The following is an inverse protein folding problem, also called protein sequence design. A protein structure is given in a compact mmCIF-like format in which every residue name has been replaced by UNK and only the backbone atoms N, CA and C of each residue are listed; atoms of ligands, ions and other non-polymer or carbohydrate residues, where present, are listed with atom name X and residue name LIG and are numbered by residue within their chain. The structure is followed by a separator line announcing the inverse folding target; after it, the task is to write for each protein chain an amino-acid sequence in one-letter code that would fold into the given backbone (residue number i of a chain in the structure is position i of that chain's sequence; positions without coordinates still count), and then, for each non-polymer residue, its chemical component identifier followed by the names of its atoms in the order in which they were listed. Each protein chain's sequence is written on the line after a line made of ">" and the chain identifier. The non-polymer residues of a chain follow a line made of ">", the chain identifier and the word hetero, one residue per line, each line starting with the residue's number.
data_IF_212859399305
#
_entry.id   IF_212859399305
#
_cell.length_a   1.000
_cell.length_b   1.000
_cell.length_c   1.000
_cell.angle_alpha   90.00
_cell.angle_beta   90.00
_cell.angle_gamma   90.00
#
_symmetry.space_group_name_H-M   'P 1'
#
loop_
_entity.id
_entity.type
_entity.pdbx_description
1 polymer ?
#
# COMPACT_ATOMS: atom_id res chain seq x y z
N UNK A 1 -3.00 -14.84 -2.57
CA UNK A 1 -2.70 -13.38 -2.08
C UNK A 1 -1.28 -13.88 -1.45
N UNK A 2 -0.33 -15.07 -1.44
CA UNK A 2 1.01 -14.94 -0.39
C UNK A 2 1.42 -13.94 0.08
N UNK A 3 1.36 -13.23 1.82
CA UNK A 3 2.08 -12.32 1.89
C UNK A 3 3.17 -12.80 2.19
N UNK A 4 4.61 -12.08 1.86
CA UNK A 4 5.94 -12.51 1.80
C UNK A 4 5.81 -10.89 2.63
N UNK A 5 6.25 -11.52 3.76
CA UNK A 5 6.39 -10.52 5.00
C UNK A 5 6.52 -11.43 6.17
N UNK A 6 7.79 -10.96 6.81
CA UNK A 6 7.59 -11.10 8.78
C UNK A 6 6.58 -10.84 9.20
N UNK A 7 6.02 -12.28 10.17
CA UNK A 7 4.39 -12.38 10.55
C UNK A 7 4.65 -11.23 12.02
N UNK A 8 3.82 -10.08 11.44
CA UNK A 8 3.42 -8.75 12.39
C UNK A 8 3.74 -9.34 13.91
N UNK A 9 4.75 -8.41 15.04
CA UNK A 9 5.21 -8.20 16.43
C UNK A 9 3.67 -7.38 17.03
N UNK A 10 3.13 -6.62 15.92
CA UNK A 10 2.44 -5.72 16.99
C UNK A 10 1.58 -5.29 15.92
N UNK A 11 0.11 -5.34 16.23
CA UNK A 11 -0.95 -4.63 15.72
C UNK A 11 -1.39 -3.13 16.32
N UNK A 12 -1.05 -2.12 15.72
CA UNK A 12 -1.80 -0.78 16.08
C UNK A 12 -2.97 -0.95 15.71
N UNK A 13 -4.01 -0.45 16.10
CA UNK A 13 -5.55 0.32 15.42
C UNK A 13 -5.86 1.29 16.17
N UNK A 14 -7.34 2.07 16.24
CA UNK A 14 -7.76 2.94 17.00
C UNK A 14 -8.55 2.43 17.47
N UNK A 15 -9.61 2.97 18.20
CA UNK A 15 -10.31 2.48 19.00
C UNK A 15 -11.91 1.92 18.77
N UNK A 16 -12.18 2.23 17.17
CA UNK A 16 -13.50 1.75 16.56
C UNK A 16 -14.19 0.64 16.35
N UNK A 17 -15.72 0.79 16.89
CA UNK A 17 -15.91 -0.12 17.42
C UNK A 17 -16.05 -1.48 16.37
N UNK A 18 -16.01 -1.22 15.05
CA UNK A 18 -15.90 -2.27 13.91
C UNK A 18 -14.46 -3.26 14.34
N UNK A 19 -13.66 -3.02 14.95
CA UNK A 19 -12.89 -3.63 15.80
C UNK A 19 -13.08 -4.60 16.53
N UNK A 20 -13.87 -5.80 16.12
CA UNK A 20 -14.68 -6.90 17.14
C UNK A 20 -13.67 -7.84 18.03
N UNK A 21 -13.97 -8.40 19.12
CA UNK A 21 -12.84 -9.31 19.88
C UNK A 21 -12.71 -10.57 18.98
N UNK A 22 -13.22 -10.90 17.99
CA UNK A 22 -13.15 -11.62 16.91
C UNK A 22 -11.83 -11.31 15.88
N UNK A 23 -11.96 -10.72 15.78
CA UNK A 23 -10.65 -9.21 14.95
C UNK A 23 -9.33 -9.23 15.63
N UNK A 24 -9.34 -9.26 16.76
CA UNK A 24 -8.28 -9.26 17.62
C UNK A 24 -7.46 -10.56 18.04
N UNK A 25 -8.51 -11.52 17.40
CA UNK A 25 -8.15 -12.82 18.45
C UNK A 25 -7.12 -13.70 16.80
N UNK A 26 -7.79 -13.39 15.78
CA UNK A 26 -6.86 -13.66 14.75
C UNK A 26 -5.41 -13.22 15.04
N UNK A 27 -5.26 -12.18 15.31
CA UNK A 27 -4.03 -11.82 15.20
C UNK A 27 -3.54 -12.14 16.66
N UNK A 28 -3.92 -12.45 17.34
CA UNK A 28 -3.24 -13.02 18.71
C UNK A 28 -3.21 -14.35 18.48
N UNK A 29 -3.71 -14.92 17.53
CA UNK A 29 -3.46 -16.56 17.26
C UNK A 29 -1.93 -16.63 16.24
N UNK A 30 -1.71 -15.30 15.50
CA UNK A 30 -0.45 -15.42 15.26
C UNK A 30 0.85 -14.71 15.80
N UNK A 31 0.68 -14.42 17.21
CA UNK A 31 1.23 -14.06 17.96
C UNK A 31 1.61 -12.55 18.13
N UNK A 32 1.02 -11.57 17.52
CA UNK A 32 0.66 -10.27 17.60
C UNK A 32 0.08 -9.87 18.72
N UNK A 33 0.85 -8.39 19.34
CA UNK A 33 0.22 -7.77 20.24
C UNK A 33 -0.58 -6.69 19.50
N UNK A 34 -1.89 -6.99 20.59
CA UNK A 34 -2.64 -5.48 19.86
C UNK A 34 -2.26 -3.90 20.97
N UNK A 35 -2.24 -3.05 19.99
CA UNK A 35 -1.96 -1.97 20.34
C UNK A 35 -3.16 -0.82 20.16
N UNK A 36 -3.56 -0.30 21.00
CA UNK A 36 -5.00 0.88 20.88
C UNK A 36 -4.10 1.96 21.22
N UNK A 37 -4.26 2.68 19.93
CA UNK A 37 -3.50 4.43 20.00
C UNK A 37 -3.99 4.87 21.34
N UNK A 38 -3.88 6.26 21.99
CA UNK A 38 -4.57 6.67 22.82
C UNK A 38 -5.77 7.37 22.46
N UNK A 39 -6.99 7.53 23.90
CA UNK A 39 -8.25 8.28 23.27
C UNK A 39 -8.55 9.83 22.99
N UNK A 40 -8.79 10.16 21.99
CA UNK A 40 -8.74 11.60 21.04
C UNK A 40 -7.56 11.58 20.48
N UNK A 41 -6.20 10.82 20.41
CA UNK A 41 -5.43 11.11 19.44
C UNK A 41 -5.07 11.01 18.15
N UNK A 42 -5.68 11.64 17.23
CA UNK A 42 -5.84 11.15 15.68
C UNK A 42 -4.38 11.37 15.19
N UNK A 43 -3.03 11.83 15.64
CA UNK A 43 -1.83 11.19 15.39
C UNK A 43 -0.99 9.77 15.60
N UNK A 44 -2.05 9.45 16.36
CA UNK A 44 -1.58 7.86 16.76
C UNK A 44 -1.88 7.06 15.56
N UNK A 45 -3.14 7.44 14.89
CA UNK A 45 -3.33 6.69 13.70
C UNK A 45 -2.46 7.23 11.89
N UNK A 46 -1.99 8.14 12.75
CA UNK A 46 -1.66 9.30 11.06
C UNK A 46 -1.41 8.08 9.96
N UNK A 47 -0.41 6.77 10.27
CA UNK A 47 -0.02 6.28 9.42
C UNK A 47 -0.65 5.77 8.11
N UNK A 48 -2.02 5.35 8.91
CA UNK A 48 -3.30 4.28 8.51
C UNK A 48 -3.80 5.21 7.74
N UNK A 49 -4.28 6.73 8.14
CA UNK A 49 -5.13 7.88 7.79
C UNK A 49 -4.55 8.40 6.63
N UNK A 50 -2.86 8.57 6.57
CA UNK A 50 -2.39 8.75 5.48
C UNK A 50 -2.70 8.07 4.20
N UNK A 51 -2.44 6.66 4.69
CA UNK A 51 -2.65 5.96 3.64
C UNK A 51 -4.34 5.67 2.89
N UNK A 52 -5.07 5.65 3.74
CA UNK A 52 -6.14 5.89 3.27
C UNK A 52 -6.44 7.13 2.69
N UNK A 53 -6.06 8.31 3.09
CA UNK A 53 -6.24 9.79 2.22
C UNK A 53 -5.23 9.48 0.84
N UNK A 54 -4.22 9.23 0.63
CA UNK A 54 -3.47 8.89 -0.40
C UNK A 54 -4.35 7.68 -1.34
N UNK A 55 -4.38 6.87 -1.08
CA UNK A 55 -5.72 5.74 -1.99
C UNK A 55 -6.79 6.79 -2.35
N UNK A 56 -7.75 7.42 -1.85
CA UNK A 56 -8.82 8.41 -2.26
C UNK A 56 -8.23 9.49 -2.79
N UNK A 57 -7.33 10.10 -3.11
CA UNK A 57 -6.88 11.40 -3.48
C UNK A 57 -6.22 11.14 -5.07
N UNK A 58 -5.57 9.95 -4.97
CA UNK A 58 -4.90 9.35 -6.26
C UNK A 58 -5.52 8.44 -6.92
N UNK A 59 -6.78 8.21 -6.79
CA UNK A 59 -7.50 7.16 -7.42
C UNK A 59 -9.04 7.43 -7.35
N UNK A 60 -10.18 7.09 -6.16
CA UNK A 60 -11.29 7.41 -6.40
C UNK A 60 -11.99 9.15 -6.34
N UNK A 61 -11.00 9.49 -6.12
CA UNK A 61 -11.51 11.25 -6.56
C UNK A 61 -11.33 11.75 -8.00
N UNK A 62 -10.85 10.65 -8.90
CA UNK A 62 -10.40 11.06 -10.36
C UNK A 62 -10.96 9.77 -10.88
N UNK A 63 -12.09 8.99 -10.30
CA UNK A 63 -12.53 7.37 -10.71
C UNK A 63 -13.81 7.58 -10.67
N UNK A 64 -14.83 7.39 -11.60
CA UNK A 64 -16.47 7.20 -11.47
C UNK A 64 -16.71 5.48 -11.10
N UNK A 65 -16.68 5.70 -9.70
CA UNK A 65 -16.78 4.01 -9.10
C UNK A 65 -18.13 3.65 -8.84
N UNK A 66 -18.36 2.75 -10.30
CA UNK A 66 -19.87 2.58 -10.88
C UNK A 66 -20.43 1.74 -9.92
N UNK A 67 -19.44 0.97 -9.09
CA UNK A 67 -20.39 -0.35 -8.11
C UNK A 67 -18.99 -0.75 -6.62
N UNK A 68 -19.57 -1.84 -6.26
CA UNK A 68 -18.86 -2.10 -5.52
C UNK A 68 -17.04 -3.28 -5.46
N UNK A 69 -18.00 -3.76 -6.42
CA UNK A 69 -16.65 -4.72 -7.42
C UNK A 69 -15.57 -4.22 -8.14
N UNK A 70 -15.93 -3.25 -8.51
CA UNK A 70 -15.33 -2.24 -9.32
C UNK A 70 -14.36 -1.37 -8.52
N UNK A 71 -14.68 -1.34 -7.43
CA UNK A 71 -13.82 -0.46 -6.03
C UNK A 71 -12.94 -1.13 -5.50
N UNK A 72 -13.48 -2.63 -5.08
CA UNK A 72 -12.41 -3.60 -4.91
C UNK A 72 -11.27 -3.59 -6.10
N UNK A 73 -11.65 -3.81 -7.92
CA UNK A 73 -10.81 -3.75 -8.42
C UNK A 73 -9.76 -2.65 -8.40
N UNK A 74 -10.05 -1.88 -8.33
CA UNK A 74 -9.53 -0.44 -8.29
C UNK A 74 -8.73 -0.17 -7.25
N UNK A 75 -8.65 -0.40 -5.92
CA UNK A 75 -8.15 -0.57 -4.68
C UNK A 75 -7.15 -1.70 -5.54
N UNK A 76 -7.33 -2.69 -5.14
CA UNK A 76 -6.09 -4.25 -6.10
C UNK A 76 -5.33 -3.99 -6.38
N UNK A 77 -5.92 -2.76 -7.78
CA UNK A 77 -4.74 -2.05 -8.35
C UNK A 77 -3.59 -1.00 -8.05
N UNK A 78 -4.56 -0.06 -6.84
CA UNK A 78 -3.53 0.80 -6.38
C UNK A 78 -2.89 0.27 -5.32
N UNK A 79 -2.93 -1.09 -4.65
CA UNK A 79 -2.41 -1.68 -3.64
C UNK A 79 -1.09 -2.45 -4.33
N UNK A 80 -1.53 -3.05 -5.60
CA UNK A 80 -0.22 -3.11 -6.61
C UNK A 80 0.75 -2.53 -6.80
N UNK A 81 -0.19 -1.26 -7.46
CA UNK A 81 1.13 -0.28 -7.40
C UNK A 81 2.04 0.29 -6.35
N UNK A 82 1.37 0.61 -5.49
CA UNK A 82 1.70 0.83 -4.34
C UNK A 82 2.87 0.33 -3.52
N UNK A 83 3.00 -1.17 -3.75
CA UNK A 83 3.70 -1.90 -2.53
C UNK A 83 5.04 -2.55 -3.97
N UNK A 84 4.39 -2.38 -5.49
CA UNK A 84 5.87 -2.63 -5.86
C UNK A 84 6.56 -1.57 -6.91
N UNK A 85 6.02 -0.80 -6.99
CA UNK A 85 5.92 0.22 -8.79
C UNK A 85 6.09 1.53 -8.45
N UNK A 86 5.62 2.03 -6.71
CA UNK A 86 5.33 3.43 -6.30
C UNK A 86 6.71 3.87 -5.21
N UNK A 87 7.69 4.63 -6.03
CA UNK A 87 9.07 4.77 -5.24
C UNK A 87 8.18 5.92 -4.10
N UNK A 88 9.09 5.04 -2.91
CA UNK A 88 8.80 5.81 -1.24
C UNK A 88 9.85 6.76 -0.96
N UNK A 89 9.80 8.03 -0.74
CA UNK A 89 11.20 8.84 -0.20
C UNK A 89 11.43 8.09 0.61
N UNK A 90 10.96 7.29 2.08
CA UNK A 90 10.90 6.63 3.16
C UNK A 90 11.80 5.88 2.99
N UNK A 91 11.66 4.93 1.93
CA UNK A 91 12.66 3.79 1.69
C UNK A 91 13.85 4.23 0.48
N UNK A 92 14.23 5.60 0.22
CA UNK A 92 15.25 5.73 -0.48
C UNK A 92 14.44 5.76 -1.95
N UNK A 93 13.35 6.17 -2.56
CA UNK A 93 12.93 6.02 -3.84
C UNK A 93 12.37 4.44 -4.06
N UNK A 94 12.61 3.73 -3.19
CA UNK A 94 12.18 2.15 -3.70
C UNK A 94 10.79 1.83 -3.09
N UNK A 95 10.48 0.54 -4.19
CA UNK A 95 9.06 0.42 -3.66
C UNK A 95 8.96 -0.71 -2.21
N UNK A 96 8.13 -0.82 -1.48
CA UNK A 96 8.20 -1.52 -0.49
C UNK A 96 8.51 -3.44 -0.51
N UNK A 97 8.14 -3.84 -1.98
CA UNK A 97 8.30 -5.09 -2.34
C UNK A 97 9.72 -5.10 -3.00
N UNK A 98 10.41 -3.91 -3.32
CA UNK A 98 11.45 -4.24 -4.24
C UNK A 98 12.77 -5.29 -3.64
N UNK A 99 13.36 -6.37 -4.00
CA UNK A 99 14.36 -6.99 -4.05
C UNK A 99 15.45 -5.93 -3.38
N UNK A 100 16.51 -6.68 -2.20
CA UNK A 100 17.45 -6.01 -1.89
C UNK A 100 18.03 -5.65 -3.25
N UNK A 101 18.87 -4.70 -3.52
CA UNK A 101 19.24 -3.87 -4.96
C UNK A 101 20.72 -3.43 -4.54
N UNK A 102 21.62 -4.21 -5.31
CA UNK A 102 22.96 -2.79 -5.73
C UNK A 102 22.74 -2.31 -6.02
N UNK A 103 23.78 -1.59 -6.11
CA UNK A 103 24.09 0.38 -6.51
C UNK A 103 22.99 0.56 -7.61
N UNK A 104 22.65 1.70 -8.04
CA UNK A 104 21.90 1.88 -9.04
C UNK A 104 22.67 2.72 -10.07
N UNK A 105 22.54 1.81 -11.19
CA UNK A 105 23.38 1.47 -12.85
C UNK A 105 22.34 2.88 -13.34
N UNK A 106 23.17 3.68 -14.70
CA UNK A 106 22.39 4.47 -14.53
C UNK A 106 21.94 3.72 -16.24
N UNK A 107 20.46 3.77 -16.50
CA UNK A 107 19.67 3.18 -17.78
C UNK A 107 19.64 4.01 -18.31
N UNK A 108 19.67 4.02 -19.81
CA UNK A 108 19.54 4.50 -20.91
C UNK A 108 18.14 4.50 -21.16
N UNK A 109 17.83 6.10 -21.66
CA UNK A 109 16.24 6.09 -21.49
C UNK A 109 15.52 5.19 -22.60
N UNK A 110 15.93 4.97 -23.70
CA UNK A 110 15.42 4.34 -24.80
C UNK A 110 14.84 2.66 -24.74
N UNK A 111 15.32 2.52 -23.17
CA UNK A 111 15.06 1.10 -22.59
C UNK A 111 13.87 1.28 -22.00
N UNK A 112 13.77 2.29 -21.40
CA UNK A 112 12.36 2.83 -20.58
C UNK A 112 10.86 2.82 -20.84
N UNK A 113 10.24 1.90 -20.81
CA UNK A 113 8.37 1.84 -21.47
C UNK A 113 7.66 1.94 -19.95
N UNK A 114 6.93 2.78 -20.63
CA UNK A 114 5.68 3.52 -19.63
C UNK A 114 4.57 2.18 -19.71
N UNK A 115 4.30 1.83 -19.07
CA UNK A 115 2.19 1.44 -18.66
C UNK A 115 1.96 1.64 -17.91
N UNK A 116 0.81 1.86 -18.27
CA UNK A 116 -0.49 2.73 -17.78
C UNK A 116 -1.44 1.96 -17.21
N UNK A 117 -1.72 2.26 -16.10
CA UNK A 117 -2.80 2.11 -14.97
C UNK A 117 -4.02 2.43 -14.37
N UNK A 118 -5.14 1.74 -14.00
CA UNK A 118 -6.79 2.42 -14.65
C UNK A 118 -6.43 3.34 -15.18
N UNK A 119 -6.35 3.09 -16.59
CA UNK A 119 -7.12 4.34 -17.19
C UNK A 119 -5.88 5.34 -17.83
N UNK A 120 -4.56 5.13 -17.50
CA UNK A 120 -3.94 6.42 -17.38
C UNK A 120 -3.34 7.22 -16.29
N UNK A 121 -4.13 6.95 -15.46
CA UNK A 121 -4.71 7.92 -13.88
C UNK A 121 -3.40 7.23 -13.31
N UNK A 122 -2.55 6.09 -13.34
CA UNK A 122 -1.22 6.19 -13.06
C UNK A 122 -0.11 5.92 -14.07
N UNK A 123 0.88 6.14 -13.88
CA UNK A 123 1.93 5.90 -15.05
C UNK A 123 3.08 5.22 -14.53
N UNK A 124 3.47 3.66 -14.92
CA UNK A 124 4.17 3.08 -14.29
C UNK A 124 5.76 2.78 -14.84
N UNK A 125 6.97 2.78 -14.97
CA UNK A 125 7.37 2.71 -15.88
C UNK A 125 9.16 1.57 -15.31
N UNK A 126 9.48 0.96 -16.53
CA UNK A 126 9.48 -0.04 -16.48
C UNK A 126 10.98 0.26 -17.51
N UNK A 127 11.93 -0.99 -17.35
CA UNK A 127 13.02 -1.29 -18.43
C UNK A 127 12.68 -2.57 -19.17
N UNK A 128 12.50 -2.19 -20.34
CA UNK A 128 12.17 -3.09 -21.62
C UNK A 128 13.90 -4.69 -21.44
N UNK A 129 13.35 -5.81 -21.08
CA UNK A 129 14.17 -7.07 -21.51
C UNK A 129 14.48 -6.51 -22.53
N UNK A 130 15.73 -7.06 -22.36
CA UNK A 130 16.93 -6.49 -23.87
C UNK A 130 16.68 -8.14 -24.03
#
# INVERSE_FOLDING_TARGET
>A
MEQRGAVPRHLIRDRDTKFSRAFDDVWRSIGARIIRTPVRTPVANAFAERWVGTVRRECPDHLLVVDRRHLQRVLAIFVGHYNQRRPHRGLGLRSPDDPPADAATAVPLENLRRHDVLGGLIHEYELAAA
#
